data_IF_754193524682
#
_entry.id   IF_754193524682
#
_cell.length_a   1.000
_cell.length_b   1.000
_cell.length_c   1.000
_cell.angle_alpha   90.00
_cell.angle_beta   90.00
_cell.angle_gamma   90.00
#
_symmetry.space_group_name_H-M   'P 1'
#
loop_
_entity.id
_entity.type
_entity.pdbx_description
1 polymer ?
#
# COMPACT_ATOMS: atom_id res chain seq x y z
N UNK A 1 37.43 21.76 23.84
CA UNK A 1 38.63 20.72 24.11
C UNK A 1 37.71 19.14 24.68
N UNK A 2 37.97 17.86 24.15
CA UNK A 2 37.68 16.99 25.54
C UNK A 2 38.81 16.92 26.32
N UNK A 3 37.99 16.42 28.17
CA UNK A 3 39.03 16.61 28.83
C UNK A 3 40.47 16.07 28.72
N UNK A 4 41.07 15.88 28.02
CA UNK A 4 42.18 14.94 27.54
C UNK A 4 43.03 15.48 26.23
N UNK A 5 42.83 16.93 26.35
CA UNK A 5 43.70 17.86 25.32
C UNK A 5 43.25 17.19 24.26
N UNK A 6 43.19 16.14 23.55
CA UNK A 6 43.37 15.76 21.98
C UNK A 6 42.42 16.92 21.01
N UNK A 7 43.07 17.21 19.66
CA UNK A 7 42.45 18.06 19.03
C UNK A 7 41.67 16.86 17.99
N UNK A 8 39.89 17.14 17.52
CA UNK A 8 39.09 16.72 16.98
C UNK A 8 39.63 16.63 15.54
N UNK A 9 40.95 17.26 15.14
CA UNK A 9 42.23 17.34 13.94
C UNK A 9 42.75 15.69 13.57
N UNK A 10 43.04 15.64 14.76
CA UNK A 10 44.10 14.35 15.47
C UNK A 10 43.03 12.80 15.67
N UNK A 11 41.91 12.83 15.79
CA UNK A 11 41.12 12.12 16.71
C UNK A 11 41.17 11.41 15.09
N UNK A 12 40.64 11.81 14.21
CA UNK A 12 40.55 11.23 12.45
C UNK A 12 41.92 10.23 12.04
N UNK A 13 43.23 10.66 12.43
CA UNK A 13 44.36 9.72 11.85
C UNK A 13 44.89 8.57 12.93
N UNK A 14 43.48 8.58 14.31
CA UNK A 14 44.03 7.50 14.99
C UNK A 14 43.20 6.16 14.78
N UNK A 15 43.41 5.16 15.14
CA UNK A 15 43.07 3.91 15.09
C UNK A 15 42.11 3.38 15.70
N UNK A 16 41.26 2.65 15.54
CA UNK A 16 40.15 1.89 16.71
C UNK A 16 40.73 1.35 17.88
N UNK A 17 41.83 0.99 18.21
CA UNK A 17 42.38 0.77 19.77
C UNK A 17 43.07 1.70 20.44
N UNK A 18 43.58 2.68 19.38
CA UNK A 18 43.89 4.05 20.58
C UNK A 18 42.98 5.11 20.99
N UNK A 19 41.87 4.88 20.01
CA UNK A 19 40.98 5.82 20.35
C UNK A 19 40.34 4.87 21.70
N UNK A 20 40.17 3.76 21.89
CA UNK A 20 39.52 2.81 23.27
C UNK A 20 40.26 2.90 24.41
N UNK A 21 41.82 2.96 24.02
CA UNK A 21 42.51 3.32 25.18
C UNK A 21 42.40 4.86 25.46
N UNK A 22 42.43 5.86 25.17
CA UNK A 22 41.91 7.32 25.17
C UNK A 22 40.34 7.19 25.58
N UNK A 23 39.43 6.51 26.44
CA UNK A 23 38.25 6.77 26.47
C UNK A 23 37.46 7.46 25.42
N UNK A 24 38.17 7.57 24.25
CA UNK A 24 37.11 8.72 23.19
C UNK A 24 35.65 7.73 22.34
N UNK A 25 34.91 7.69 23.27
CA UNK A 25 33.39 6.84 22.44
C UNK A 25 33.69 7.51 21.67
N UNK A 26 33.20 6.49 20.31
CA UNK A 26 32.63 6.98 19.01
C UNK A 26 31.27 7.41 19.03
N UNK A 27 30.75 7.85 17.97
CA UNK A 27 29.88 8.38 17.66
C UNK A 27 28.39 7.15 18.14
N UNK A 28 28.73 5.98 17.86
CA UNK A 28 27.51 4.90 17.63
C UNK A 28 27.60 4.63 18.86
N UNK A 29 28.97 4.03 19.66
CA UNK A 29 29.44 3.88 21.14
C UNK A 29 28.93 4.88 21.96
N UNK A 30 28.60 5.85 21.71
CA UNK A 30 27.69 7.11 22.84
C UNK A 30 26.62 6.58 22.92
N UNK A 31 25.99 6.60 21.35
CA UNK A 31 24.24 6.24 21.15
C UNK A 31 24.11 4.98 21.38
N UNK A 32 24.55 3.96 21.24
CA UNK A 32 24.49 2.68 21.47
C UNK A 32 24.27 2.32 23.50
N UNK A 33 24.80 3.64 23.72
CA UNK A 33 24.28 3.76 25.66
C UNK A 33 23.11 3.84 26.07
N UNK A 34 22.32 4.87 25.34
CA UNK A 34 21.02 5.18 25.33
C UNK A 34 20.00 4.55 24.02
N UNK A 35 20.66 3.05 23.77
CA UNK A 35 19.58 2.22 23.29
C UNK A 35 19.41 1.33 23.71
N UNK A 36 18.41 0.66 23.84
CA UNK A 36 17.76 -0.86 23.69
C UNK A 36 18.46 -1.95 23.56
N UNK A 37 19.23 -3.21 23.95
CA UNK A 37 19.66 -4.18 23.39
C UNK A 37 18.40 -4.97 22.98
N UNK A 38 18.25 -5.34 22.07
CA UNK A 38 17.18 -5.97 21.56
C UNK A 38 17.10 -7.44 21.42
N UNK A 39 18.02 -7.88 22.06
CA UNK A 39 18.45 -9.44 21.64
C UNK A 39 19.22 -9.86 23.33
N UNK A 40 19.52 -8.92 24.27
CA UNK A 40 20.37 -9.05 25.47
C UNK A 40 21.61 -9.69 24.66
N UNK A 41 22.35 -9.92 23.02
CA UNK A 41 23.74 -10.20 23.25
C UNK A 41 24.24 -8.89 22.58
N UNK A 42 24.37 -7.95 22.82
CA UNK A 42 25.02 -6.26 22.15
C UNK A 42 24.89 -6.49 20.40
N UNK A 43 24.33 -7.19 20.26
CA UNK A 43 24.24 -7.09 18.38
C UNK A 43 23.37 -6.36 17.95
N UNK A 44 22.10 -6.14 18.22
CA UNK A 44 21.13 -5.17 17.76
C UNK A 44 20.88 -4.44 18.32
N UNK A 45 21.25 -2.81 18.89
CA UNK A 45 20.74 -1.65 19.72
C UNK A 45 19.59 -1.22 18.64
N UNK A 46 18.18 -0.81 19.56
CA UNK A 46 17.38 -0.31 18.86
C UNK A 46 16.80 1.49 19.81
N UNK A 47 16.77 2.33 19.38
CA UNK A 47 16.33 3.72 19.77
C UNK A 47 14.90 4.12 19.14
N UNK A 48 13.84 4.12 19.75
CA UNK A 48 12.60 4.65 19.61
C UNK A 48 12.30 5.94 19.29
N UNK A 49 12.24 6.82 18.09
CA UNK A 49 12.59 7.63 17.82
C UNK A 49 11.26 8.56 17.68
N UNK A 50 10.04 7.99 17.44
CA UNK A 50 8.72 7.92 17.13
C UNK A 50 7.98 6.72 17.50
N UNK A 51 7.18 6.84 18.35
CA UNK A 51 6.16 5.41 19.06
C UNK A 51 5.92 5.26 17.78
N UNK A 52 4.84 4.19 17.48
CA UNK A 52 3.84 3.70 16.64
C UNK A 52 2.79 3.00 17.51
N UNK A 53 1.75 2.49 16.84
CA UNK A 53 0.46 2.20 17.11
C UNK A 53 0.52 0.91 16.78
N UNK A 54 -0.51 0.09 17.97
CA UNK A 54 -1.00 -1.54 17.17
C UNK A 54 0.12 -2.18 17.94
N UNK A 55 -0.41 -3.49 17.74
CA UNK A 55 0.53 -4.39 18.21
C UNK A 55 2.01 -4.45 17.05
N UNK A 56 3.05 -5.23 17.37
CA UNK A 56 4.40 -5.53 16.93
C UNK A 56 4.09 -6.32 15.47
N UNK A 57 4.83 -5.96 14.71
CA UNK A 57 5.13 -6.72 12.98
C UNK A 57 5.38 -8.16 13.43
N UNK A 58 4.10 -8.63 12.37
CA UNK A 58 3.87 -10.02 12.41
C UNK A 58 5.57 -10.74 11.75
N UNK A 59 5.96 -11.91 12.09
CA UNK A 59 7.33 -12.64 11.53
C UNK A 59 7.12 -12.62 10.42
N UNK A 60 5.72 -12.90 9.32
CA UNK A 60 6.16 -12.95 7.98
C UNK A 60 4.69 -12.06 7.39
N UNK A 61 5.11 -11.14 8.37
CA UNK A 61 4.33 -9.78 7.16
C UNK A 61 4.69 -9.29 6.10
N UNK A 62 4.06 -8.47 5.32
CA UNK A 62 4.31 -7.80 4.41
C UNK A 62 4.52 -6.47 4.65
N UNK A 63 6.20 -6.00 5.04
CA UNK A 63 6.04 -4.26 5.93
C UNK A 63 5.79 -3.15 4.86
N UNK A 64 5.17 -2.28 5.01
CA UNK A 64 5.52 -0.96 4.36
C UNK A 64 6.48 -0.37 4.71
N UNK A 65 7.94 -0.06 4.33
CA UNK A 65 9.27 0.62 4.86
C UNK A 65 9.75 1.78 3.96
N UNK A 66 10.15 2.61 4.90
CA UNK A 66 11.48 3.29 4.55
C UNK A 66 12.81 3.32 5.24
N UNK A 67 14.18 3.16 4.45
CA UNK A 67 15.24 3.20 5.64
C UNK A 67 16.24 3.67 4.87
N UNK A 68 17.01 3.90 5.38
CA UNK A 68 18.83 4.52 5.43
C UNK A 68 19.81 4.28 6.04
N UNK A 69 20.64 3.26 5.72
CA UNK A 69 21.66 2.81 6.37
C UNK A 69 22.97 3.95 6.24
N UNK A 70 23.64 3.96 7.12
CA UNK A 70 24.36 5.07 7.54
C UNK A 70 25.99 4.52 8.28
N UNK A 71 27.21 4.76 7.64
CA UNK A 71 28.14 4.07 8.08
C UNK A 71 28.88 5.26 9.29
N UNK A 72 29.67 4.93 10.41
CA UNK A 72 30.39 5.52 11.30
C UNK A 72 31.00 6.90 10.45
N UNK A 73 30.43 8.22 11.00
CA UNK A 73 30.68 9.13 10.09
C UNK A 73 30.53 9.72 9.24
N UNK A 74 29.67 8.87 8.27
CA UNK A 74 29.56 9.19 7.21
C UNK A 74 28.14 10.16 7.07
N UNK A 75 28.10 11.57 6.42
CA UNK A 75 26.97 12.19 6.43
C UNK A 75 25.87 11.85 5.47
N UNK A 76 26.47 11.03 4.40
CA UNK A 76 25.47 10.71 3.68
C UNK A 76 25.13 8.69 3.60
N UNK A 77 23.64 8.53 3.51
CA UNK A 77 23.42 7.24 3.82
C UNK A 77 24.15 6.20 2.33
N UNK A 78 24.53 4.93 2.74
CA UNK A 78 25.61 4.16 1.92
C UNK A 78 24.15 3.45 0.64
N UNK A 79 23.18 3.41 1.93
CA UNK A 79 21.73 2.82 0.90
C UNK A 79 20.39 3.79 1.36
N UNK A 80 19.33 4.11 0.84
CA UNK A 80 18.06 4.70 1.14
C UNK A 80 16.83 4.43 0.58
N UNK A 81 15.86 4.11 0.79
CA UNK A 81 14.77 4.02 -0.10
C UNK A 81 13.53 5.03 0.48
N UNK A 82 14.22 6.05 0.59
CA UNK A 82 13.65 7.70 0.63
C UNK A 82 13.20 8.36 -0.63
N UNK A 83 14.34 7.94 -1.61
CA UNK A 83 13.88 8.42 -2.94
C UNK A 83 12.89 7.57 -3.85
N UNK A 84 11.71 7.17 -2.93
CA UNK A 84 11.33 6.44 -3.77
C UNK A 84 9.72 7.02 -3.55
N UNK A 85 8.81 7.37 -4.20
CA UNK A 85 7.61 8.33 -3.95
C UNK A 85 7.01 7.77 -2.59
N UNK A 86 6.61 6.27 -2.78
CA UNK A 86 6.29 5.21 -2.08
C UNK A 86 7.08 4.43 -1.24
N UNK A 87 6.61 4.03 -0.02
CA UNK A 87 7.41 3.12 0.84
C UNK A 87 7.67 1.43 0.12
N UNK A 88 8.90 0.59 0.27
CA UNK A 88 8.40 -0.46 -0.63
C UNK A 88 7.65 -1.46 0.30
N UNK A 89 6.92 -2.15 -0.13
CA UNK A 89 6.43 -3.51 0.66
C UNK A 89 7.70 -4.77 0.15
N UNK A 90 7.56 -5.12 1.44
CA UNK A 90 8.68 -6.02 1.21
C UNK A 90 8.47 -7.12 2.49
N UNK A 91 8.36 -8.27 2.10
CA UNK A 91 7.88 -9.69 2.85
C UNK A 91 8.93 -9.86 3.71
N UNK A 92 9.07 -9.97 5.01
CA UNK A 92 9.42 -10.55 6.09
C UNK A 92 10.41 -11.93 6.01
N UNK A 93 11.44 -12.14 6.42
CA UNK A 93 11.82 -13.85 5.63
C UNK A 93 12.35 -13.86 4.48
N UNK A 94 11.87 -13.27 3.53
CA UNK A 94 12.33 -13.60 2.02
C UNK A 94 12.58 -12.11 1.10
N UNK A 95 11.72 -11.05 1.54
CA UNK A 95 12.89 -9.91 0.55
C UNK A 95 13.71 -8.98 1.43
N UNK A 96 13.55 -9.07 2.50
CA UNK A 96 14.78 -8.26 3.47
C UNK A 96 15.67 -8.82 3.76
N UNK A 97 17.04 -8.54 2.99
CA UNK A 97 17.82 -9.95 2.62
C UNK A 97 19.07 -9.29 4.08
N UNK A 98 18.74 -8.34 4.63
CA UNK A 98 19.57 -7.67 5.70
C UNK A 98 19.02 -8.50 6.53
N UNK A 99 19.75 -9.34 7.58
CA UNK A 99 19.45 -10.31 8.73
C UNK A 99 18.92 -9.62 10.07
N UNK A 100 19.94 -8.53 10.43
CA UNK A 100 19.53 -7.20 11.30
C UNK A 100 18.74 -6.41 11.02
N UNK A 101 17.93 -6.33 10.09
CA UNK A 101 17.15 -5.48 9.48
C UNK A 101 15.65 -5.99 9.84
N UNK A 102 15.45 -7.39 9.10
CA UNK A 102 14.44 -8.30 9.66
C UNK A 102 14.24 -8.28 10.89
N UNK A 103 14.90 -8.75 11.56
CA UNK A 103 14.74 -8.80 13.03
C UNK A 103 14.30 -7.42 14.17
N UNK A 104 15.25 -6.80 13.12
CA UNK A 104 14.78 -4.95 13.75
C UNK A 104 13.39 -4.48 13.01
N UNK A 105 13.06 -5.08 12.41
CA UNK A 105 11.38 -4.92 12.14
C UNK A 105 10.45 -5.65 12.74
N UNK A 106 10.74 -6.66 13.16
CA UNK A 106 9.84 -7.30 13.98
C UNK A 106 9.53 -6.94 15.44
N UNK A 107 10.26 -5.82 16.28
CA UNK A 107 10.17 -5.32 17.08
C UNK A 107 9.40 -3.87 17.01
N UNK A 108 9.20 -3.35 15.65
CA UNK A 108 8.28 -2.50 15.33
C UNK A 108 6.93 -2.53 15.22
N UNK A 109 6.10 -0.90 15.48
CA UNK A 109 4.76 -1.26 15.34
C UNK A 109 4.42 -0.03 13.64
N UNK A 110 3.10 -0.26 13.81
CA UNK A 110 2.61 0.76 12.54
C UNK A 110 2.94 2.05 12.91
N UNK A 111 3.28 2.71 11.86
CA UNK A 111 3.90 4.83 12.34
C UNK A 111 5.23 4.70 12.78
N UNK A 112 5.74 3.93 13.58
CA UNK A 112 7.57 3.86 14.17
C UNK A 112 7.94 4.55 13.61
N UNK A 113 8.95 5.10 13.89
CA UNK A 113 10.58 5.63 13.37
C UNK A 113 11.04 5.37 14.63
N UNK A 114 12.30 4.27 14.46
CA UNK A 114 13.22 3.79 14.74
C UNK A 114 14.52 3.74 14.42
N UNK A 115 15.85 4.31 15.44
CA UNK A 115 17.20 3.79 15.30
C UNK A 115 17.74 2.73 15.29
N UNK A 116 18.41 1.84 14.51
CA UNK A 116 18.98 0.62 15.19
C UNK A 116 20.89 0.78 14.71
N UNK A 117 21.36 0.02 15.37
CA UNK A 117 22.63 0.24 15.49
C UNK A 117 23.23 -1.34 15.76
N UNK A 118 23.37 -1.78 14.38
CA UNK A 118 23.60 -3.27 13.77
C UNK A 118 25.47 -3.72 13.80
N UNK A 119 25.79 -4.78 14.66
CA UNK A 119 26.98 -5.05 14.52
C UNK A 119 27.20 -6.35 13.51
N UNK A 120 28.34 -6.16 13.21
CA UNK A 120 28.99 -6.93 11.70
C UNK A 120 27.78 -8.31 11.68
N UNK A 121 27.95 -9.17 12.39
CA UNK A 121 27.20 -10.40 12.60
C UNK A 121 25.64 -10.29 12.30
N UNK A 122 24.96 -9.09 12.32
CA UNK A 122 23.86 -9.12 12.34
C UNK A 122 23.50 -7.63 10.73
N UNK A 123 24.83 -7.75 10.48
CA UNK A 123 24.83 -6.83 8.91
C UNK A 123 25.71 -7.22 8.36
N UNK A 124 26.56 -6.76 7.60
CA UNK A 124 27.70 -7.34 6.49
C UNK A 124 28.66 -8.15 7.00
N UNK A 125 28.68 -8.18 8.01
CA UNK A 125 30.06 -9.27 8.57
C UNK A 125 31.28 -8.83 8.54
N UNK A 126 32.11 -9.84 8.73
CA UNK A 126 34.06 -9.84 8.67
C UNK A 126 34.38 -9.64 7.11
N UNK A 127 33.60 -10.05 6.08
CA UNK A 127 33.96 -9.54 4.81
C UNK A 127 33.40 -7.81 4.20
N UNK A 128 32.39 -7.36 4.93
CA UNK A 128 31.53 -6.29 4.87
C UNK A 128 31.05 -6.26 3.01
N UNK A 129 31.19 -5.61 2.43
CA UNK A 129 30.94 -5.24 1.12
C UNK A 129 31.51 -4.06 0.37
N UNK A 130 32.68 -4.52 0.12
CA UNK A 130 33.87 -3.87 -0.80
C UNK A 130 33.59 -2.84 -1.95
N UNK A 131 33.62 -2.37 -2.26
CA UNK A 131 34.53 -0.81 -1.67
C UNK A 131 33.69 -0.01 -0.37
N UNK A 132 32.43 -0.19 -0.61
CA UNK A 132 31.03 0.31 -0.32
C UNK A 132 31.41 0.24 1.52
N UNK A 133 30.86 -0.81 2.21
CA UNK A 133 30.96 -0.92 3.25
C UNK A 133 32.25 -1.64 3.91
N UNK A 134 32.98 -1.70 4.66
CA UNK A 134 34.21 -1.99 5.48
C UNK A 134 33.80 -3.70 5.85
N UNK A 135 35.01 -4.27 6.03
CA UNK A 135 34.81 -5.33 6.98
C UNK A 135 34.69 -5.10 8.10
N UNK A 136 33.85 -5.83 9.19
CA UNK A 136 33.53 -5.61 10.74
C UNK A 136 32.76 -4.37 10.82
N UNK A 137 32.12 -3.64 9.98
CA UNK A 137 31.27 -2.34 10.14
C UNK A 137 30.61 -2.36 10.99
N UNK A 138 30.06 -1.99 11.88
CA UNK A 138 28.61 -1.49 12.60
C UNK A 138 27.78 -0.60 11.78
N UNK A 139 26.80 -0.76 11.36
CA UNK A 139 25.77 0.40 10.27
C UNK A 139 24.84 0.68 11.37
N UNK A 140 24.61 2.14 11.15
CA UNK A 140 22.90 2.63 12.03
C UNK A 140 22.03 2.62 10.39
N UNK A 141 20.71 2.23 11.26
CA UNK A 141 19.47 2.01 9.97
C UNK A 141 18.67 3.48 10.83
N UNK A 142 17.79 4.20 9.96
CA UNK A 142 16.96 4.84 10.18
C UNK A 142 15.83 4.06 9.40
N UNK A 143 14.83 3.85 10.42
CA UNK A 143 13.92 2.91 9.60
C UNK A 143 12.46 3.25 10.42
N UNK A 144 11.58 3.84 9.14
CA UNK A 144 10.09 4.02 9.47
C UNK A 144 8.97 2.92 8.76
N UNK A 145 8.85 2.00 9.61
CA UNK A 145 7.42 1.82 9.20
C UNK A 145 6.23 2.00 9.37
N UNK A 146 5.57 2.23 7.85
CA UNK A 146 4.24 3.14 7.52
C UNK A 146 3.07 2.26 7.72
N UNK A 147 3.14 0.87 7.32
CA UNK A 147 1.97 0.38 7.80
C UNK A 147 2.68 -1.28 7.62
N UNK A 148 1.81 -1.99 7.94
CA UNK A 148 1.81 -3.77 7.16
C UNK A 148 1.14 -4.72 7.21
N UNK A 149 1.06 -6.01 6.38
CA UNK A 149 -0.53 -6.47 5.98
C UNK A 149 0.27 -8.06 6.49
N UNK A 150 -0.43 -8.41 7.43
CA UNK A 150 -0.30 -10.16 7.90
C UNK A 150 -0.72 -11.07 6.58
N UNK A 151 0.66 -11.30 6.30
CA UNK A 151 0.65 -11.75 4.50
C UNK A 151 0.61 -13.39 5.20
N UNK A 152 1.69 -14.00 6.09
CA UNK A 152 1.44 -15.59 6.39
C UNK A 152 -0.13 -16.30 6.42
N UNK A 153 -1.11 -15.51 7.11
CA UNK A 153 -2.13 -16.40 6.75
C UNK A 153 -2.73 -16.56 5.38
N UNK A 154 -2.19 -15.42 4.80
CA UNK A 154 -2.15 -15.24 2.93
C UNK A 154 -1.87 -16.61 2.29
N UNK A 155 -0.71 -16.40 2.39
CA UNK A 155 0.40 -17.25 1.76
C UNK A 155 -0.10 -18.81 2.20
N UNK A 156 -0.56 -19.45 3.69
CA UNK A 156 -0.81 -20.33 3.78
C UNK A 156 -2.55 -20.90 3.36
N UNK A 157 -2.94 -20.24 3.23
CA UNK A 157 -4.28 -20.21 2.46
C UNK A 157 -3.88 -20.29 0.92
N UNK A 158 -3.46 -20.20 0.25
CA UNK A 158 -3.43 -20.56 -0.77
C UNK A 158 -2.56 -21.70 -1.41
N UNK A 159 -1.81 -22.00 -0.21
CA UNK A 159 -0.86 -23.61 -0.19
C UNK A 159 -1.99 -24.49 -0.20
N UNK A 160 -3.57 -24.17 0.19
CA UNK A 160 -4.31 -25.53 0.50
C UNK A 160 -5.23 -25.43 -0.62
N UNK A 161 -5.59 -27.01 -1.07
CA UNK A 161 -6.63 -27.28 -1.45
C UNK A 161 -7.76 -26.40 -1.72
N UNK A 162 -8.36 -27.11 -2.92
CA UNK A 162 -10.17 -25.94 -2.61
C UNK A 162 -10.69 -26.59 -1.68
N UNK A 163 -10.50 -28.50 -1.30
CA UNK A 163 -11.57 -28.78 -0.54
C UNK A 163 -11.24 -27.90 0.91
N UNK A 164 -9.62 -28.00 1.56
CA UNK A 164 -9.22 -27.48 2.16
C UNK A 164 -9.29 -26.28 2.63
N UNK A 165 -9.51 -25.24 1.89
CA UNK A 165 -10.24 -23.94 1.28
C UNK A 165 -11.58 -23.60 2.30
N UNK A 166 -11.99 -24.91 1.72
CA UNK A 166 -13.76 -24.61 2.32
C UNK A 166 -14.26 -25.29 3.38
N UNK A 167 -13.05 -25.92 3.91
CA UNK A 167 -12.62 -26.78 5.13
C UNK A 167 -12.83 -25.40 6.64
N UNK A 168 -12.11 -23.98 6.22
CA UNK A 168 -11.80 -23.15 7.25
C UNK A 168 -12.31 -22.15 7.53
N UNK A 169 -12.63 -21.85 8.82
CA UNK A 169 -13.46 -21.08 9.19
C UNK A 169 -13.76 -19.85 8.68
N UNK A 170 -15.06 -19.41 8.30
CA UNK A 170 -15.15 -18.01 7.21
C UNK A 170 -14.50 -16.92 8.11
N UNK A 171 -14.41 -16.73 8.72
CA UNK A 171 -13.36 -15.95 9.91
C UNK A 171 -12.67 -15.27 9.07
N UNK A 172 -11.36 -16.78 8.98
CA UNK A 172 -10.14 -16.95 8.35
C UNK A 172 -10.32 -16.47 6.77
N UNK A 173 -10.98 -17.16 6.23
CA UNK A 173 -11.20 -16.75 4.67
C UNK A 173 -11.69 -15.38 5.09
N UNK A 174 -12.45 -14.34 5.67
CA UNK A 174 -12.47 -13.11 5.27
C UNK A 174 -11.36 -12.37 5.99
N UNK A 175 -10.76 -12.90 6.37
CA UNK A 175 -9.42 -12.32 7.03
C UNK A 175 -8.60 -12.12 6.02
N UNK A 176 -8.31 -13.24 5.65
CA UNK A 176 -7.20 -13.18 4.28
C UNK A 176 -8.25 -12.56 3.22
N UNK A 177 -9.45 -12.72 2.69
CA UNK A 177 -9.94 -11.68 1.77
C UNK A 177 -9.84 -10.08 2.22
N UNK A 178 -9.94 -9.82 2.91
CA UNK A 178 -9.32 -8.56 3.78
C UNK A 178 -7.93 -8.18 3.79
N UNK A 179 -7.15 -8.91 4.02
CA UNK A 179 -5.87 -8.70 3.73
C UNK A 179 -5.29 -8.39 2.05
N UNK A 180 -5.64 -9.18 1.33
CA UNK A 180 -5.88 -9.20 -0.77
C UNK A 180 -6.31 -7.76 -0.87
N UNK A 181 -7.65 -7.65 -0.60
CA UNK A 181 -8.32 -6.53 -0.62
C UNK A 181 -6.84 -5.18 -0.24
N UNK A 182 -6.54 -5.13 0.88
CA UNK A 182 -5.47 -4.32 1.13
C UNK A 182 -4.43 -4.09 0.48
N UNK A 183 -3.71 -5.47 0.11
CA UNK A 183 -3.02 -5.14 -1.20
C UNK A 183 -3.11 -4.33 -2.12
N UNK A 184 -4.46 -4.92 -2.66
CA UNK A 184 -5.10 -4.39 -4.01
C UNK A 184 -5.63 -2.59 -3.72
N UNK A 185 -5.72 -1.96 -2.38
CA UNK A 185 -6.10 -0.74 -2.31
C UNK A 185 -4.51 0.22 -2.02
N UNK A 186 -3.58 -0.53 -1.53
CA UNK A 186 -2.21 -0.23 -1.70
C UNK A 186 -1.63 0.13 -3.01
N UNK A 187 -1.58 -1.13 -3.70
CA UNK A 187 -1.41 -0.62 -5.34
C UNK A 187 -2.30 0.53 -6.54
N UNK A 188 -3.50 0.94 -5.69
CA UNK A 188 -4.59 1.74 -6.16
C UNK A 188 -4.18 2.93 -6.24
N UNK A 189 -3.77 3.08 -4.18
CA UNK A 189 -3.01 4.42 -4.12
C UNK A 189 -1.54 5.25 -4.81
N UNK A 190 -0.83 3.99 -5.25
CA UNK A 190 0.39 3.99 -5.98
C UNK A 190 0.15 4.53 -7.52
N UNK A 191 -1.35 4.41 -7.93
CA UNK A 191 -1.34 4.36 -9.12
C UNK A 191 -1.76 2.96 -10.09
N UNK A 192 -0.86 2.17 -9.45
CA UNK A 192 -0.32 0.54 -9.98
C UNK A 192 -2.06 0.44 -10.27
N UNK A 193 -2.52 0.33 -11.01
CA UNK A 193 -4.38 0.09 -11.31
C UNK A 193 -4.46 -1.17 -11.89
N UNK A 194 -3.29 -2.02 -12.46
CA UNK A 194 -3.48 -2.93 -13.31
C UNK A 194 -2.71 -3.84 -12.32
N UNK A 195 -1.57 -3.89 -11.06
CA UNK A 195 -2.25 -4.70 -10.34
C UNK A 195 -3.06 -4.78 -9.01
N UNK A 196 -3.49 -3.90 -8.96
CA UNK A 196 -4.71 -3.04 -7.61
C UNK A 196 -5.86 -4.09 -8.37
N UNK A 197 -6.35 -4.05 -9.81
CA UNK A 197 -7.13 -4.58 -10.32
C UNK A 197 -6.42 -6.33 -10.43
N UNK A 198 -5.49 -6.64 -10.34
CA UNK A 198 -5.73 -8.27 -10.22
C UNK A 198 -5.41 -8.80 -8.60
N UNK A 199 -5.05 -7.60 -7.69
CA UNK A 199 -5.14 -8.03 -6.68
C UNK A 199 -7.19 -8.32 -5.70
N UNK A 200 -7.81 -7.43 -6.11
CA UNK A 200 -9.55 -7.39 -5.94
C UNK A 200 -9.70 -8.50 -6.71
N UNK A 201 -9.36 -9.18 -7.62
CA UNK A 201 -10.29 -10.19 -8.56
C UNK A 201 -9.80 -11.40 -7.49
N UNK A 202 -7.99 -12.04 -7.31
CA UNK A 202 -7.85 -12.80 -6.55
C UNK A 202 -8.59 -12.32 -5.02
N UNK A 203 -8.83 -11.50 -4.10
CA UNK A 203 -10.02 -11.52 -3.58
C UNK A 203 -10.86 -11.73 -3.44
N UNK A 204 -11.70 -11.13 -4.46
CA UNK A 204 -13.25 -11.90 -5.20
C UNK A 204 -13.05 -13.73 -5.84
N UNK A 205 -12.18 -13.67 -6.10
CA UNK A 205 -12.19 -15.68 -6.24
C UNK A 205 -12.15 -15.97 -5.39
N UNK A 206 -11.62 -16.07 -4.16
CA UNK A 206 -11.72 -16.53 -2.95
C UNK A 206 -13.16 -16.45 -2.40
N UNK A 207 -13.88 -15.59 -2.15
CA UNK A 207 -14.53 -15.30 -2.24
C UNK A 207 -16.23 -16.44 -2.56
N UNK A 208 -15.72 -16.47 -4.21
CA UNK A 208 -16.69 -17.20 -4.89
C UNK A 208 -16.27 -18.50 -4.89
N UNK A 209 -15.34 -18.70 -4.54
CA UNK A 209 -14.37 -20.62 -4.50
C UNK A 209 -15.28 -20.91 -3.09
N UNK A 210 -15.95 -20.24 -2.02
CA UNK A 210 -16.71 -20.73 -1.08
C UNK A 210 -17.23 -21.23 -1.35
N UNK A 211 -17.97 -22.10 -0.53
CA UNK A 211 -19.09 -23.03 -0.85
C UNK A 211 -19.78 -23.12 0.46
N UNK A 212 -21.01 -21.80 0.46
CA UNK A 212 -21.77 -21.27 1.83
C UNK A 212 -22.28 -22.87 2.57
N UNK A 213 -21.99 -23.10 3.95
CA UNK A 213 -22.69 -24.09 5.15
C UNK A 213 -24.03 -23.84 5.01
N UNK A 214 -24.56 -22.52 5.18
CA UNK A 214 -26.06 -21.98 4.92
C UNK A 214 -26.48 -20.82 4.61
N UNK A 215 -27.44 -20.04 4.59
CA UNK A 215 -27.85 -19.14 3.57
C UNK A 215 -27.11 -17.59 4.43
N UNK A 216 -27.27 -17.92 6.08
CA UNK A 216 -26.09 -17.01 6.61
C UNK A 216 -24.91 -16.53 6.44
N UNK A 217 -23.81 -17.74 6.18
CA UNK A 217 -22.69 -17.65 5.85
C UNK A 217 -23.15 -16.98 3.89
N UNK A 218 -23.56 -18.13 3.53
CA UNK A 218 -24.07 -16.88 1.48
C UNK A 218 -23.94 -15.54 2.74
N UNK A 219 -25.05 -14.93 2.58
CA UNK A 219 -24.82 -13.71 3.02
C UNK A 219 -24.11 -12.63 3.22
N UNK A 220 -22.96 -13.35 4.67
CA UNK A 220 -21.78 -12.47 5.22
C UNK A 220 -20.89 -12.36 3.92
N UNK A 221 -20.70 -13.93 2.87
CA UNK A 221 -19.70 -13.97 1.76
C UNK A 221 -20.29 -12.40 1.19
N UNK A 222 -21.49 -12.92 0.86
CA UNK A 222 -22.23 -11.76 -0.31
C UNK A 222 -21.65 -10.00 0.28
N UNK A 223 -21.90 -10.08 1.18
CA UNK A 223 -21.46 -8.40 2.18
C UNK A 223 -20.03 -8.24 1.80
N UNK A 224 -19.30 -9.27 2.07
CA UNK A 224 -17.73 -9.17 2.43
C UNK A 224 -17.49 -8.58 0.57
N UNK A 225 -18.25 -9.12 -0.45
CA UNK A 225 -17.78 -8.86 -1.73
C UNK A 225 -18.08 -7.56 -1.93
N UNK A 226 -19.26 -6.88 -1.18
CA UNK A 226 -19.08 -5.24 -1.82
C UNK A 226 -18.26 -4.32 -1.86
N UNK A 227 -17.25 -4.39 -0.88
CA UNK A 227 -16.32 -3.47 -0.46
C UNK A 227 -14.99 -3.79 -1.94
N UNK A 228 -14.87 -4.74 -2.64
CA UNK A 228 -13.93 -5.66 -3.30
C UNK A 228 -14.64 -5.56 -4.86
N UNK A 229 -16.24 -5.72 -5.15
CA UNK A 229 -16.83 -4.65 -6.12
C UNK A 229 -16.68 -3.58 -6.22
N UNK A 230 -16.88 -2.33 -5.80
CA UNK A 230 -16.58 -1.09 -5.44
C UNK A 230 -15.49 -0.90 -5.91
N UNK A 231 -14.79 -1.57 -5.27
CA UNK A 231 -13.00 -0.96 -5.56
C UNK A 231 -12.50 -1.40 -7.32
N UNK A 232 -12.90 -2.67 -7.77
CA UNK A 232 -13.33 -3.44 -8.85
C UNK A 232 -13.51 -2.08 -9.71
N UNK A 233 -15.10 -1.51 -9.47
CA UNK A 233 -15.42 -0.69 -10.11
C UNK A 233 -14.65 0.69 -10.85
N UNK A 234 -14.68 1.14 -9.29
CA UNK A 234 -13.46 2.39 -9.28
C UNK A 234 -12.08 1.98 -10.37
N UNK A 235 -11.42 0.99 -10.11
CA UNK A 235 -9.83 0.58 -10.14
C UNK A 235 -10.45 0.45 -12.24
N UNK A 236 -11.84 0.02 -12.64
CA UNK A 236 -11.88 -0.55 -13.96
C UNK A 236 -12.42 1.61 -14.78
N UNK A 237 -12.81 2.11 -13.78
CA UNK A 237 -13.08 3.38 -14.22
C UNK A 237 -11.72 4.48 -14.47
N UNK A 238 -10.44 3.74 -13.88
CA UNK A 238 -9.36 4.51 -13.66
C UNK A 238 -8.59 3.62 -14.91
N UNK A 239 -8.74 2.67 -15.19
CA UNK A 239 -8.41 1.69 -16.63
C UNK A 239 -8.66 2.17 -17.82
N UNK A 240 -9.86 3.37 -17.82
CA UNK A 240 -10.70 3.65 -18.73
C UNK A 240 -11.57 2.56 -19.84
N UNK A 241 -12.05 1.96 -18.94
CA UNK A 241 -13.01 0.15 -19.24
C UNK A 241 -14.36 0.46 -18.75
N UNK A 242 -14.84 1.71 -19.24
CA UNK A 242 -16.34 1.40 -18.62
C UNK A 242 -17.32 0.36 -18.37
N UNK A 243 -17.27 -0.66 -19.59
CA UNK A 243 -18.17 -1.19 -19.68
C UNK A 243 -17.88 -2.66 -18.36
N UNK A 244 -16.57 -2.52 -18.07
CA UNK A 244 -16.52 -3.36 -16.72
C UNK A 244 -16.69 -2.90 -15.57
N UNK A 245 -16.43 -1.53 -15.21
CA UNK A 245 -16.29 -0.62 -14.00
C UNK A 245 -18.25 -0.57 -14.15
N UNK A 246 -18.61 -0.76 -14.95
CA UNK A 246 -20.35 -0.73 -14.96
C UNK A 246 -20.84 -1.71 -14.03
N UNK A 247 -20.38 -3.00 -14.38
CA UNK A 247 -20.62 -4.42 -14.41
C UNK A 247 -20.62 -4.67 -13.11
N UNK A 248 -19.26 -4.12 -12.94
CA UNK A 248 -18.88 -4.48 -10.72
C UNK A 248 -19.67 -3.65 -10.22
N UNK A 249 -20.41 -2.52 -10.72
CA UNK A 249 -21.40 -0.86 -10.23
C UNK A 249 -22.81 -1.64 -10.16
N UNK A 250 -22.54 -2.33 -10.73
CA UNK A 250 -24.37 -2.88 -10.64
C UNK A 250 -24.72 -4.29 -10.20
N UNK A 251 -23.41 -5.22 -10.13
CA UNK A 251 -23.55 -6.36 -8.86
C UNK A 251 -22.93 -5.62 -7.66
N UNK A 252 -22.24 -4.92 -7.53
CA UNK A 252 -22.50 -3.80 -6.18
C UNK A 252 -23.94 -2.98 -5.74
N UNK A 253 -24.51 -2.74 -6.65
CA UNK A 253 -26.19 -2.48 -5.93
C UNK A 253 -27.51 -3.72 -6.17
N UNK A 254 -27.01 -4.92 -6.35
CA UNK A 254 -27.87 -6.14 -6.69
C UNK A 254 -27.31 -6.80 -5.12
N UNK A 255 -26.00 -6.21 -4.36
CA UNK A 255 -25.75 -6.36 -2.83
C UNK A 255 -26.32 -5.46 -2.36
N UNK A 256 -26.56 -4.75 -2.49
CA UNK A 256 -26.95 -3.13 -1.68
C UNK A 256 -27.30 -1.89 -2.58
N UNK A 257 -28.83 -1.89 -2.94
CA UNK A 257 -29.32 -1.18 -4.02
C UNK A 257 -29.38 1.00 -3.69
N UNK A 258 -28.79 0.76 -2.56
CA UNK A 258 -28.90 2.44 -2.30
C UNK A 258 -27.82 2.70 -2.14
N UNK A 259 -26.56 1.89 -2.63
CA UNK A 259 -25.28 2.64 -2.29
C UNK A 259 -24.96 3.53 -3.22
N UNK A 260 -24.26 4.61 -2.37
CA UNK A 260 -24.00 5.98 -3.04
C UNK A 260 -23.05 6.16 -3.91
N UNK A 261 -21.98 5.37 -3.54
CA UNK A 261 -20.65 5.19 -4.24
C UNK A 261 -20.96 4.27 -5.48
N UNK A 262 -21.35 3.09 -5.64
CA UNK A 262 -21.86 2.17 -6.70
C UNK A 262 -22.37 3.11 -7.89
N UNK A 263 -23.78 3.90 -7.28
CA UNK A 263 -24.75 4.94 -7.89
C UNK A 263 -23.73 5.76 -8.65
N UNK A 264 -23.08 6.46 -7.78
CA UNK A 264 -21.71 7.49 -8.73
C UNK A 264 -20.93 6.81 -9.42
N UNK A 265 -20.45 5.81 -9.10
CA UNK A 265 -19.51 5.35 -10.23
C UNK A 265 -20.17 4.30 -11.48
N UNK A 266 -21.57 3.80 -11.45
CA UNK A 266 -22.12 3.42 -12.48
C UNK A 266 -22.80 4.77 -13.49
N UNK A 267 -22.82 5.87 -12.44
CA UNK A 267 -23.25 7.11 -13.60
C UNK A 267 -22.05 7.69 -14.38
N UNK A 268 -20.97 7.54 -13.53
CA UNK A 268 -19.81 7.51 -14.22
C UNK A 268 -19.12 7.02 -15.49
N UNK A 269 -19.37 5.70 -15.50
CA UNK A 269 -18.88 4.45 -16.33
C UNK A 269 -20.16 5.34 -17.41
N UNK A 270 -21.46 5.47 -17.55
CA UNK A 270 -22.92 5.27 -18.40
C UNK A 270 -21.95 6.56 -19.03
N UNK A 271 -21.91 8.06 -18.17
CA UNK A 271 -21.15 8.90 -19.13
C UNK A 271 -20.09 9.15 -19.74
N UNK A 272 -19.46 8.04 -19.07
CA UNK A 272 -17.44 7.92 -20.33
C UNK A 272 -18.32 6.73 -21.36
N UNK A 273 -19.58 6.25 -21.34
CA UNK A 273 -19.76 5.61 -22.78
C UNK A 273 -21.00 6.43 -23.45
N UNK A 274 -21.01 7.42 -23.14
CA UNK A 274 -22.08 8.36 -23.66
C UNK A 274 -23.68 7.61 -23.85
N UNK A 275 -23.85 7.38 -22.17
CA UNK A 275 -25.08 6.75 -22.53
C UNK A 275 -26.03 7.69 -21.50
N UNK A 276 -26.21 8.97 -21.81
CA UNK A 276 -26.93 10.30 -20.56
C UNK A 276 -27.95 9.92 -19.94
N UNK A 277 -28.90 8.91 -20.98
CA UNK A 277 -29.97 8.82 -19.86
C UNK A 277 -29.68 7.82 -18.69
N UNK A 278 -29.06 6.82 -19.15
CA UNK A 278 -28.17 5.79 -17.76
C UNK A 278 -27.77 6.43 -16.57
N UNK A 279 -26.91 7.46 -16.98
CA UNK A 279 -25.73 8.44 -16.39
C UNK A 279 -26.91 9.32 -15.38
N UNK A 280 -28.03 9.82 -16.03
CA UNK A 280 -28.93 10.64 -15.45
C UNK A 280 -29.54 10.05 -14.17
N UNK A 281 -29.78 8.95 -14.52
CA UNK A 281 -30.58 7.82 -13.86
C UNK A 281 -29.92 7.90 -12.41
N UNK A 282 -28.51 7.36 -12.66
CA UNK A 282 -27.68 6.93 -11.15
C UNK A 282 -26.96 8.02 -10.72
N UNK A 283 -27.02 8.88 -11.33
CA UNK A 283 -26.42 10.31 -10.71
C UNK A 283 -27.74 11.02 -10.15
N UNK A 284 -28.96 10.99 -10.62
CA UNK A 284 -30.05 11.28 -9.42
C UNK A 284 -30.53 10.19 -8.41
N UNK A 285 -30.17 9.31 -8.50
CA UNK A 285 -30.90 8.60 -7.72
C UNK A 285 -29.44 8.56 -6.12
N UNK A 286 -28.48 9.07 -6.90
CA UNK A 286 -26.87 9.52 -6.06
C UNK A 286 -27.16 10.12 -4.97
N UNK A 287 -27.58 11.59 -6.01
CA UNK A 287 -28.21 12.84 -5.63
C UNK A 287 -29.20 12.56 -4.72
N UNK A 288 -30.11 12.01 -4.67
CA UNK A 288 -31.24 11.74 -3.82
C UNK A 288 -30.91 11.16 -2.44
N UNK A 289 -29.74 10.48 -2.46
CA UNK A 289 -29.21 10.08 -1.02
C UNK A 289 -28.38 10.98 -0.14
N UNK A 290 -27.74 11.75 -1.14
CA UNK A 290 -26.55 12.92 -0.66
C UNK A 290 -26.51 14.26 -1.68
N UNK A 291 -27.49 15.07 -1.37
CA UNK A 291 -27.84 16.46 -2.24
C UNK A 291 -26.89 17.50 -2.29
N UNK A 292 -25.80 17.45 -1.23
CA UNK A 292 -25.04 18.53 -0.99
C UNK A 292 -23.53 17.98 -1.30
N UNK A 293 -23.34 16.75 -2.43
CA UNK A 293 -22.16 15.80 -2.87
C UNK A 293 -21.85 16.55 -3.47
N UNK A 294 -20.28 17.05 -3.29
CA UNK A 294 -20.10 18.21 -4.74
C UNK A 294 -19.81 17.23 -5.93
N UNK A 295 -18.72 16.09 -5.92
CA UNK A 295 -19.07 14.99 -7.07
C UNK A 295 -19.97 14.82 -7.89
N UNK A 296 -20.68 14.38 -6.95
CA UNK A 296 -22.23 14.42 -7.51
C UNK A 296 -22.92 15.22 -8.11
N UNK A 297 -22.74 16.55 -7.96
CA UNK A 297 -23.27 17.77 -8.56
C UNK A 297 -22.56 17.99 -9.56
N UNK A 298 -21.23 17.60 -9.41
CA UNK A 298 -19.98 18.43 -10.82
C UNK A 298 -20.29 17.32 -11.99
N UNK A 299 -20.60 16.01 -11.70
CA UNK A 299 -20.80 15.02 -12.25
C UNK A 299 -21.92 15.95 -13.45
N UNK A 300 -22.91 15.59 -12.35
CA UNK A 300 -24.34 16.21 -13.02
C UNK A 300 -24.10 17.42 -14.22
N UNK A 301 -23.33 18.17 -13.58
CA UNK A 301 -23.32 19.09 -14.92
C UNK A 301 -22.39 18.89 -15.98
N UNK A 302 -21.39 18.11 -15.39
CA UNK A 302 -20.70 17.46 -16.71
C UNK A 302 -21.44 17.08 -17.32
N UNK A 303 -22.14 16.10 -17.15
CA UNK A 303 -23.57 15.46 -17.67
C UNK A 303 -24.26 16.45 -18.46
N UNK A 304 -24.81 17.17 -18.17
CA UNK A 304 -25.60 18.21 -18.76
C UNK A 304 -25.23 19.19 -19.83
N UNK A 305 -23.97 19.33 -19.63
CA UNK A 305 -23.39 20.00 -20.72
C UNK A 305 -23.00 18.89 -21.83
N UNK A 306 -22.75 17.58 -21.87
CA UNK A 306 -22.06 17.37 -22.71
C UNK A 306 -23.15 16.50 -23.37
N UNK A 307 -24.65 16.32 -23.00
CA UNK A 307 -25.87 15.99 -23.27
C UNK A 307 -26.36 17.23 -24.48
N UNK A 308 -26.48 18.73 -24.03
CA UNK A 308 -26.35 19.74 -24.86
C UNK A 308 -25.55 19.40 -26.24
N UNK A 309 -24.19 19.80 -25.51
CA UNK A 309 -22.93 19.70 -27.34
C UNK A 309 -23.77 18.47 -28.21
N UNK A 310 -24.17 17.65 -27.34
CA UNK A 310 -24.28 16.50 -28.43
C UNK A 310 -25.71 16.64 -29.14
N UNK A 311 -27.05 17.15 -28.78
CA UNK A 311 -28.15 17.71 -28.89
C UNK A 311 -27.85 18.90 -30.27
N UNK A 312 -27.09 19.88 -30.07
CA UNK A 312 -26.87 20.86 -30.71
C UNK A 312 -25.86 20.18 -31.76
N UNK A 313 -24.81 19.59 -32.11
CA UNK A 313 -24.09 18.68 -33.00
C UNK A 313 -25.54 17.78 -33.91
N UNK A 314 -26.80 17.03 -32.97
CA UNK A 314 -27.50 16.64 -34.09
C UNK A 314 -28.13 17.34 -34.65
N UNK A 315 -28.70 18.76 -34.13
CA UNK A 315 -29.47 20.07 -34.81
C UNK A 315 -28.47 20.16 -36.03
N UNK A 316 -27.02 20.57 -35.91
CA UNK A 316 -26.48 21.10 -37.05
C UNK A 316 -26.39 20.02 -37.94
N UNK A 317 -26.05 18.66 -37.65
CA UNK A 317 -26.37 17.18 -39.10
C UNK A 317 -27.38 17.52 -39.60
N UNK A 318 -28.55 17.38 -38.73
CA UNK A 318 -29.60 17.44 -39.20
C UNK A 318 -30.20 18.74 -40.22
N UNK A 319 -29.88 19.87 -39.93
CA UNK A 319 -29.95 21.15 -40.90
C UNK A 319 -29.20 20.99 -41.96
N UNK A 320 -28.09 20.50 -41.93
CA UNK A 320 -27.01 19.97 -42.99
C UNK A 320 -27.52 19.17 -43.81
N UNK A 321 -27.92 17.73 -43.42
CA UNK A 321 -29.11 16.90 -44.37
C UNK A 321 -30.19 17.88 -45.13
N UNK A 322 -31.10 18.49 -44.69
CA UNK A 322 -32.10 18.88 -44.96
C UNK A 322 -31.45 20.01 -45.81
N UNK A 323 -30.60 20.99 -46.05
CA UNK A 323 -30.20 22.04 -46.80
C UNK A 323 -29.55 21.13 -48.10
N UNK A 324 -29.08 19.69 -47.97
CA UNK A 324 -28.57 19.08 -49.00
C UNK A 324 -29.91 18.88 -50.07
N UNK A 325 -30.72 18.14 -49.03
CA UNK A 325 -31.44 17.66 -50.16
C UNK A 325 -32.55 18.56 -50.68
N UNK A 326 -32.49 20.13 -50.29
CA UNK A 326 -32.80 21.04 -51.28
C UNK A 326 -32.17 21.45 -52.23
N UNK A 327 -31.31 21.44 -52.36
CA UNK A 327 -30.12 21.59 -53.29
C UNK A 327 -30.14 20.37 -54.98
N UNK A 328 -30.74 19.33 -54.39
CA UNK A 328 -30.80 18.06 -55.45
C UNK A 328 -32.30 18.20 -56.04
N UNK A 329 -32.94 19.18 -56.29
CA UNK A 329 -34.34 19.40 -57.09
C UNK A 329 -34.30 20.43 -57.63
#
# INVERSE_FOLDING_TARGET
MLRNGVSLGLVQFMDQEERHQLGLNTPFQRLARHMQDVLGDGGIHKEVVREGEGPLVPRDASVSVHFSGFLEYADQPFESTRGSKFPKLMKLGKDVTLWGLDISLRTMRRGEFSRFLLQPRFAFGELGCPPLIPPGATVLYEVQVFDYLDSAKVDEFFELSLEEQNLVPLSTLLSVVKTERSFGNRCFEQSYYDDAKDRYKQAMMLLRNREPADEEEKKRVEEASLPILLNLSLTYLRLEKPRKALQFGQRALEISPGNTKALFRCGQACLEMNDYEKAQEYLTMAQAKKPFDTDINNLLRKLAHRYNEELDKEKHMCSKMFSALKLEK
#
